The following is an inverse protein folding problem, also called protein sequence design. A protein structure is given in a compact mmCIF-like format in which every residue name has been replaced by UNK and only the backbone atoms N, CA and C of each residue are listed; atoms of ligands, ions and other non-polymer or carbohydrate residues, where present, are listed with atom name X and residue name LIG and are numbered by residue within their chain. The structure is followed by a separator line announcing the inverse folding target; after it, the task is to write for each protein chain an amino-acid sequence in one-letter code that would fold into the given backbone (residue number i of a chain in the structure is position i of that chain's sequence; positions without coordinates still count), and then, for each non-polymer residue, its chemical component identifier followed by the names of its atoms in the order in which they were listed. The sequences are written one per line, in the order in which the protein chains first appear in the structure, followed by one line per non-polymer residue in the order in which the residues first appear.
data_IF_054526795376
#
_entry.id   IF_054526795376
#
_cell.length_a   1.000
_cell.length_b   1.000
_cell.length_c   1.000
_cell.angle_alpha   90.00
_cell.angle_beta   90.00
_cell.angle_gamma   90.00
#
_symmetry.space_group_name_H-M   'P 1'
#
loop_
_entity.id
_entity.type
_entity.pdbx_description
1 polymer ?
#
# COMPACT_ATOMS: atom_id res chain seq x y z
N UNK A 1 -10.50 17.98 -4.93
CA UNK A 1 -9.69 16.88 -4.28
C UNK A 1 -9.90 16.59 -2.68
N UNK A 2 -10.16 15.20 -2.56
CA UNK A 2 -10.25 14.99 -0.93
C UNK A 2 -8.96 14.82 -0.41
N UNK A 3 -9.31 15.16 0.89
CA UNK A 3 -8.28 14.99 2.15
C UNK A 3 -7.20 13.82 1.34
N UNK A 4 -7.91 12.65 1.92
CA UNK A 4 -7.41 11.82 1.63
C UNK A 4 -6.78 11.77 0.09
N UNK A 5 -6.91 12.02 -0.87
CA UNK A 5 -6.36 12.38 -2.10
C UNK A 5 -5.38 12.99 -2.16
N UNK A 6 -5.21 14.46 -1.73
CA UNK A 6 -3.97 14.99 -1.29
C UNK A 6 -2.75 14.33 -0.65
N UNK A 7 -3.20 13.31 0.52
CA UNK A 7 -2.05 12.58 0.92
C UNK A 7 -1.94 11.61 0.15
N UNK A 8 -2.47 10.86 -0.10
CA UNK A 8 -1.72 9.92 -1.73
C UNK A 8 -1.06 10.63 -2.18
N UNK A 9 -1.46 11.56 -3.18
CA UNK A 9 -1.05 12.26 -4.10
C UNK A 9 0.65 12.45 -3.79
N UNK A 10 1.04 13.19 -1.80
CA UNK A 10 1.92 13.20 -1.62
C UNK A 10 3.48 12.57 -1.55
N UNK A 11 2.16 11.18 -0.59
CA UNK A 11 3.09 10.10 -1.00
C UNK A 11 3.71 9.22 -1.64
N UNK A 12 2.35 9.03 -2.98
CA UNK A 12 3.40 8.43 -4.00
C UNK A 12 4.51 9.51 -4.87
N UNK A 13 4.77 10.51 -4.57
CA UNK A 13 5.62 11.40 -4.95
C UNK A 13 7.43 10.95 -3.99
N UNK A 14 6.97 10.35 -3.15
CA UNK A 14 8.06 9.98 -2.10
C UNK A 14 8.74 8.65 -2.24
N UNK A 15 10.32 8.59 -2.42
CA UNK A 15 10.35 7.17 -2.90
C UNK A 15 11.70 7.05 -1.90
N UNK A 16 11.62 5.78 -1.25
CA UNK A 16 13.11 5.18 -0.08
C UNK A 16 13.98 5.14 -1.44
N UNK A 17 15.39 5.69 -0.43
CA UNK A 17 16.93 5.14 -1.67
C UNK A 17 16.81 3.98 -1.00
N UNK A 18 16.82 3.30 0.14
CA UNK A 18 16.74 2.20 0.27
C UNK A 18 16.06 0.99 -0.61
N UNK A 19 16.83 0.21 -1.23
CA UNK A 19 15.93 -0.74 -1.89
C UNK A 19 15.20 -1.72 -1.03
N UNK A 20 15.29 -2.28 0.07
CA UNK A 20 14.69 -3.07 1.15
C UNK A 20 13.50 -2.54 0.86
N UNK A 21 13.18 -0.81 1.33
CA UNK A 21 12.28 -0.08 1.55
C UNK A 21 11.20 -0.23 0.85
N UNK A 22 11.66 0.02 -0.60
CA UNK A 22 11.18 -0.45 -2.02
C UNK A 22 10.62 -1.39 -2.39
N UNK A 23 11.23 -2.74 -1.82
CA UNK A 23 10.85 -3.84 -1.96
C UNK A 23 9.26 -3.75 -1.35
N UNK A 24 9.75 -3.29 0.01
CA UNK A 24 8.62 -3.42 0.68
C UNK A 24 6.78 -2.74 0.78
N UNK A 25 7.44 -1.86 -0.12
CA UNK A 25 6.44 -0.91 -0.59
C UNK A 25 5.93 -1.02 -1.66
N UNK A 26 6.26 -2.09 -2.70
CA UNK A 26 6.19 -2.41 -3.98
C UNK A 26 5.14 -4.20 -3.69
N UNK A 27 5.84 -4.29 -2.80
CA UNK A 27 4.79 -5.99 -2.13
C UNK A 27 3.58 -5.55 -1.37
N UNK A 28 3.64 -4.72 -0.98
CA UNK A 28 2.45 -4.33 -0.63
C UNK A 28 1.34 -3.65 -1.52
N UNK A 29 1.73 -2.87 -2.53
CA UNK A 29 1.03 -2.49 -3.61
C UNK A 29 0.56 -3.97 -4.30
N UNK A 30 1.47 -4.83 -4.40
CA UNK A 30 1.20 -6.11 -5.32
C UNK A 30 -0.11 -6.56 -4.77
N UNK A 31 -0.01 -7.10 -3.56
CA UNK A 31 -0.74 -7.76 -2.66
C UNK A 31 -2.26 -7.00 -2.22
N UNK A 32 -2.28 -6.03 -3.04
CA UNK A 32 -3.42 -5.14 -2.67
C UNK A 32 -4.48 -4.85 -4.56
N UNK A 33 -3.47 -5.00 -5.12
CA UNK A 33 -3.57 -4.41 -6.36
C UNK A 33 -3.08 -5.15 -7.48
N UNK A 34 -2.56 -6.29 -7.14
CA UNK A 34 -1.68 -7.46 -7.87
C UNK A 34 -2.45 -8.41 -8.46
N UNK A 35 -2.22 -8.81 -9.81
CA UNK A 35 -2.53 -10.79 -9.51
C UNK A 35 -1.83 -11.27 -10.69
N UNK A 36 -1.71 -12.66 -10.44
CA UNK A 36 -0.98 -13.04 -11.83
C UNK A 36 -2.07 -13.57 -12.40
N UNK A 37 -2.01 -13.62 -14.15
CA UNK A 37 -2.85 -13.86 -14.85
C UNK A 37 -2.95 -15.91 -15.49
N UNK A 38 -4.12 -16.30 -16.39
CA UNK A 38 -4.14 -17.29 -16.42
C UNK A 38 -2.71 -17.47 -16.98
N UNK A 39 -2.44 -16.82 -18.44
CA UNK A 39 -0.91 -16.56 -19.20
C UNK A 39 0.41 -16.08 -18.73
N UNK A 40 0.00 -16.35 -17.30
CA UNK A 40 1.57 -16.18 -16.23
C UNK A 40 1.89 -14.69 -15.77
N UNK A 41 0.93 -13.53 -16.70
CA UNK A 41 1.33 -12.47 -16.75
C UNK A 41 0.96 -11.38 -15.20
N UNK A 42 2.20 -10.72 -14.85
CA UNK A 42 1.49 -9.98 -13.58
C UNK A 42 1.23 -8.64 -13.70
N UNK A 43 -0.20 -9.12 -13.48
CA UNK A 43 -1.23 -7.33 -13.78
C UNK A 43 -1.24 -6.60 -12.40
N UNK A 44 -1.00 -5.40 -12.27
CA UNK A 44 -1.38 -4.03 -11.38
C UNK A 44 -2.62 -3.13 -11.99
N UNK A 45 -3.30 -3.10 -11.12
CA UNK A 45 -4.64 -2.40 -11.48
C UNK A 45 -4.89 -1.42 -10.48
N UNK A 46 -5.11 0.11 -11.27
CA UNK A 46 -6.30 0.66 -9.87
C UNK A 46 -6.08 1.63 -10.73
N UNK A 47 -7.17 2.31 -10.03
CA UNK A 47 -8.36 3.43 -10.28
C UNK A 47 -7.65 4.81 -9.86
N UNK A 48 -6.49 5.04 -9.37
CA UNK A 48 -5.47 6.25 -8.59
C UNK A 48 -4.44 6.52 -9.76
N UNK A 49 -4.28 7.27 -10.35
CA UNK A 49 -3.01 8.01 -11.15
C UNK A 49 -1.76 8.49 -10.68
N UNK A 50 -1.87 8.81 -9.50
CA UNK A 50 -0.76 8.97 -8.67
C UNK A 50 -0.24 7.36 -7.99
N UNK A 51 -0.91 6.28 -7.79
CA UNK A 51 -1.17 4.62 -7.13
C UNK A 51 0.04 4.24 -8.62
N UNK A 52 -0.45 4.31 -9.54
CA UNK A 52 -0.01 3.68 -10.35
C UNK A 52 1.42 4.01 -11.36
N UNK A 53 1.61 5.51 -11.27
CA UNK A 53 2.88 6.10 -10.88
C UNK A 53 3.92 5.96 -10.20
N UNK A 54 2.90 5.62 -8.87
CA UNK A 54 4.58 5.17 -8.15
C UNK A 54 4.76 3.39 -7.85
N UNK A 55 4.06 3.03 -8.92
CA UNK A 55 4.18 1.60 -9.14
C UNK A 55 5.13 1.36 -10.22
N UNK A 56 5.19 2.22 -11.09
CA UNK A 56 6.05 2.16 -12.60
C UNK A 56 7.13 3.21 -11.56
N UNK A 57 7.66 3.99 -11.15
CA UNK A 57 8.97 3.95 -10.46
C UNK A 57 9.17 3.20 -9.47
N UNK A 58 8.21 2.41 -8.75
CA UNK A 58 9.82 1.36 -7.95
C UNK A 58 9.87 0.13 -8.93
N UNK A 59 8.90 -0.43 -9.89
CA UNK A 59 9.38 -1.33 -10.95
C UNK A 59 10.92 -0.95 -11.67
N UNK A 60 10.68 0.20 -12.11
CA UNK A 60 12.13 1.12 -12.81
C UNK A 60 13.18 1.07 -11.42
N UNK A 61 12.79 1.63 -10.62
CA UNK A 61 14.41 1.70 -9.50
C UNK A 61 14.79 0.69 -9.01
N UNK A 62 13.76 -0.48 -9.09
CA UNK A 62 13.84 -1.61 -7.68
C UNK A 62 14.13 -2.43 -8.18
N UNK A 63 13.61 -3.50 -9.75
CA UNK A 63 13.70 -4.53 -10.60
C UNK A 63 14.73 -4.26 -11.94
N UNK A 64 14.64 -2.41 -12.50
CA UNK A 64 14.99 -2.24 -13.66
C UNK A 64 14.44 -2.62 -14.66
N UNK A 65 13.34 -3.02 -14.30
CA UNK A 65 12.11 -2.80 -15.12
C UNK A 65 11.20 -1.77 -15.96
N UNK A 66 11.09 -1.81 -17.28
CA UNK A 66 10.66 -0.43 -18.10
C UNK A 66 9.36 -1.14 -18.39
N UNK A 67 8.58 -0.68 -18.52
CA UNK A 67 7.03 -0.81 -18.61
C UNK A 67 5.83 0.12 -19.04
N UNK A 68 5.18 -0.26 -19.68
CA UNK A 68 4.04 1.15 -20.34
C UNK A 68 2.78 1.11 -19.16
N UNK A 69 2.32 2.34 -19.30
CA UNK A 69 0.98 2.18 -18.53
C UNK A 69 -0.12 2.67 -19.19
N UNK A 70 -0.37 1.16 -19.43
CA UNK A 70 -2.20 1.20 -20.33
C UNK A 70 -3.69 2.01 -19.52
N UNK A 71 -4.08 2.39 -19.91
CA UNK A 71 -5.38 3.41 -19.44
C UNK A 71 -6.38 2.55 -19.99
N UNK A 72 -7.27 2.14 -19.53
CA UNK A 72 -8.33 1.43 -20.22
C UNK A 72 -10.03 2.83 -19.22
N UNK A 73 -10.94 3.29 -20.28
CA UNK A 73 -11.98 3.74 -19.64
C UNK A 73 -13.08 2.06 -19.07
N UNK A 74 -13.37 2.61 -17.84
CA UNK A 74 -14.40 2.21 -16.84
C UNK A 74 -15.87 2.36 -18.02
N UNK A 75 -16.49 1.38 -18.61
CA UNK A 75 -18.22 1.60 -19.28
C UNK A 75 -18.94 1.42 -18.35
N UNK A 76 -18.47 0.64 -16.39
CA UNK A 76 -19.15 0.64 -15.44
C UNK A 76 -19.29 1.23 -14.44
N UNK A 77 -18.33 2.62 -14.70
CA UNK A 77 -18.29 3.47 -13.25
C UNK A 77 -18.25 4.22 -14.43
N UNK A 78 -19.54 5.53 -13.46
CA UNK A 78 -19.35 6.73 -14.08
C UNK A 78 -18.26 7.81 -13.97
N UNK A 79 -17.32 7.76 -15.36
CA UNK A 79 -16.96 7.83 -15.72
C UNK A 79 -15.46 7.82 -14.49
N UNK A 80 -14.54 7.18 -14.80
CA UNK A 80 -13.46 6.96 -14.14
C UNK A 80 -12.29 6.07 -15.20
N UNK A 81 -10.94 6.49 -15.01
CA UNK A 81 -9.92 5.77 -15.98
C UNK A 81 -9.34 4.87 -15.00
N UNK A 82 -8.97 3.35 -15.48
CA UNK A 82 -8.79 2.21 -14.72
C UNK A 82 -7.20 1.86 -15.44
N UNK A 83 -6.22 2.05 -14.57
CA UNK A 83 -4.97 1.91 -14.78
C UNK A 83 -4.34 0.90 -14.89
N UNK A 84 -3.23 0.55 -15.63
CA UNK A 84 -2.97 -0.96 -16.07
C UNK A 84 -1.64 -0.73 -16.17
N UNK A 85 -0.58 -2.11 -15.07
CA UNK A 85 1.22 -2.03 -15.68
C UNK A 85 0.89 -3.78 -15.33
N UNK A 86 0.97 -4.21 -16.67
CA UNK A 86 1.23 -5.59 -17.26
C UNK A 86 3.10 -5.99 -17.66
N UNK A 87 3.51 -7.10 -16.54
CA UNK A 87 4.84 -7.65 -17.00
C UNK A 87 4.72 -9.04 -17.67
N UNK A 88 4.86 -9.28 -19.07
CA UNK A 88 4.66 -10.13 -19.65
C UNK A 88 5.79 -11.58 -19.58
N UNK A 89 7.10 -10.74 -19.41
CA UNK A 89 8.16 -11.42 -19.72
C UNK A 89 8.07 -12.58 -18.04
N UNK A 90 7.96 -13.85 -18.21
CA UNK A 90 8.01 -14.99 -17.05
C UNK A 90 9.31 -14.55 -16.37
N UNK A 91 10.37 -14.39 -17.19
CA UNK A 91 11.40 -14.10 -16.01
C UNK A 91 11.24 -12.32 -14.91
N UNK A 92 11.12 -12.07 -15.28
CA UNK A 92 10.63 -10.58 -14.59
C UNK A 92 9.62 -10.57 -13.50
N UNK A 93 8.61 -11.24 -14.29
CA UNK A 93 7.63 -12.00 -13.33
C UNK A 93 8.20 -12.75 -12.18
N UNK A 94 9.24 -13.74 -12.41
CA UNK A 94 9.16 -14.49 -11.51
C UNK A 94 10.39 -13.38 -10.61
N UNK A 95 11.26 -12.71 -11.20
CA UNK A 95 12.20 -11.53 -10.35
C UNK A 95 11.54 -10.71 -9.32
N UNK A 96 10.20 -10.24 -9.70
CA UNK A 96 9.36 -9.41 -8.99
C UNK A 96 8.57 -10.34 -7.68
N UNK A 97 8.38 -11.19 -8.32
CA UNK A 97 7.70 -12.38 -6.72
C UNK A 97 8.73 -12.57 -6.01
N UNK A 98 10.05 -13.29 -6.37
CA UNK A 98 10.50 -13.46 -5.37
C UNK A 98 11.98 -12.29 -4.83
N UNK A 99 11.88 -11.09 -4.97
CA UNK A 99 11.87 -10.37 -4.49
C UNK A 99 11.18 -9.46 -3.00
N UNK A 100 9.87 -9.37 -4.48
CA UNK A 100 9.07 -9.18 -3.09
C UNK A 100 8.43 -9.95 -1.68
N UNK A 101 9.11 -11.33 -1.76
CA UNK A 101 8.62 -12.50 -1.20
C UNK A 101 6.98 -12.61 -1.62
N UNK A 102 6.02 -12.62 -2.35
CA UNK A 102 4.82 -12.74 -2.83
C UNK A 102 4.52 -14.15 -3.45
N UNK A 103 4.01 -15.00 -2.27
CA UNK A 103 3.25 -16.25 -3.11
C UNK A 103 2.31 -16.04 -3.87
N UNK A 104 1.68 -16.68 -4.73
CA UNK A 104 0.73 -16.86 -5.47
C UNK A 104 -0.75 -17.74 -5.14
N UNK A 105 -1.83 -17.06 -4.64
CA UNK A 105 -2.92 -17.78 -4.62
C UNK A 105 -3.87 -18.30 -5.67
N UNK A 106 -3.72 -19.85 -6.24
CA UNK A 106 -4.18 -19.92 -7.32
C UNK A 106 -5.32 -20.50 -7.44
N UNK A 107 -5.94 -20.72 -6.02
CA UNK A 107 -7.35 -21.02 -5.71
C UNK A 107 -8.35 -19.50 -5.79
N UNK A 108 -7.55 -18.19 -5.55
CA UNK A 108 -7.70 -17.40 -5.32
C UNK A 108 -7.69 -16.54 -6.78
N UNK A 109 -7.93 -16.79 -7.97
CA UNK A 109 -7.67 -15.72 -9.23
C UNK A 109 -6.51 -15.43 -9.19
N UNK A 110 -5.11 -16.09 -8.80
CA UNK A 110 -4.23 -15.48 -8.61
C UNK A 110 -3.51 -14.52 -7.89
N UNK A 111 -3.97 -14.20 -6.68
CA UNK A 111 -4.19 -13.01 -5.84
C UNK A 111 -2.63 -13.42 -5.31
N UNK A 112 -2.38 -12.37 -4.53
CA UNK A 112 -0.45 -12.14 -4.48
C UNK A 112 -0.98 -11.97 -2.57
N UNK A 113 -0.28 -13.19 -1.90
CA UNK A 113 0.11 -12.71 -0.83
C UNK A 113 1.21 -12.20 -0.29
N UNK A 114 1.83 -11.76 0.85
CA UNK A 114 3.09 -10.94 1.59
C UNK A 114 3.86 -12.83 2.29
N UNK A 115 4.65 -13.34 1.81
CA UNK A 115 5.42 -14.05 2.65
C UNK A 115 5.42 -14.05 4.33
N UNK A 116 5.19 -14.48 5.17
CA UNK A 116 5.50 -14.27 6.39
C UNK A 116 6.61 -13.33 7.04
N UNK A 117 6.07 -12.14 7.19
CA UNK A 117 7.11 -11.42 7.65
C UNK A 117 8.43 -11.05 7.22
N UNK A 118 8.87 -11.42 5.98
CA UNK A 118 10.57 -11.50 5.67
C UNK A 118 10.90 -10.21 5.14
N UNK A 119 9.51 -9.35 4.17
CA UNK A 119 10.02 -8.05 4.17
C UNK A 119 9.87 -6.70 5.07
N UNK A 120 9.41 -7.61 6.17
CA UNK A 120 8.58 -6.19 7.42
C UNK A 120 9.77 -6.23 8.33
N UNK A 121 10.83 -7.21 8.56
CA UNK A 121 11.65 -7.33 9.07
C UNK A 121 12.00 -6.30 10.01
N UNK A 122 12.38 -4.75 9.49
CA UNK A 122 12.83 -4.06 10.03
C UNK A 122 11.87 -2.91 9.94
N UNK A 123 12.13 -1.74 10.74
CA UNK A 123 10.94 -0.78 10.92
C UNK A 123 10.51 0.03 9.59
N UNK A 124 11.84 0.76 9.21
CA UNK A 124 11.72 1.25 8.07
C UNK A 124 11.14 0.32 6.56
N UNK A 125 11.39 -0.65 7.12
CA UNK A 125 9.98 -1.19 5.39
C UNK A 125 8.98 -1.98 6.06
N UNK A 126 8.55 -2.11 7.64
CA UNK A 126 6.90 -1.90 8.05
C UNK A 126 6.48 -1.09 7.58
N UNK A 127 7.37 0.66 8.10
CA UNK A 127 6.97 1.77 7.43
C UNK A 127 6.37 2.07 5.82
N UNK A 128 7.16 1.36 5.03
CA UNK A 128 7.13 0.97 3.75
C UNK A 128 6.54 0.54 2.75
N UNK A 129 5.70 -1.09 3.93
CA UNK A 129 4.64 -1.60 3.68
C UNK A 129 3.72 -0.75 3.62
N UNK A 130 3.25 -0.51 5.13
CA UNK A 130 1.99 0.82 5.76
C UNK A 130 1.70 1.60 4.77
N UNK A 131 2.62 2.59 3.73
CA UNK A 131 3.06 3.51 2.82
C UNK A 131 1.89 2.82 1.76
N UNK A 132 2.49 1.62 1.52
CA UNK A 132 1.97 0.87 -0.02
C UNK A 132 0.56 0.71 0.12
N UNK A 133 0.02 0.16 1.26
CA UNK A 133 -1.13 -0.87 1.18
C UNK A 133 -1.92 0.38 1.89
N UNK A 134 -1.76 1.68 2.56
CA UNK A 134 -2.46 2.82 1.93
C UNK A 134 -2.46 3.36 0.68
N UNK A 135 -1.47 3.44 -0.02
CA UNK A 135 -1.84 4.38 -1.58
C UNK A 135 -2.66 3.36 -2.05
N UNK A 136 -2.31 2.02 -1.98
CA UNK A 136 -3.25 0.90 -2.69
C UNK A 136 -5.04 1.25 -2.25
N UNK A 137 -5.25 1.10 -0.94
CA UNK A 137 -6.72 0.66 -0.71
C UNK A 137 -6.99 1.81 0.81
N UNK A 138 -6.32 2.36 1.45
CA UNK A 138 -6.09 3.31 2.25
C UNK A 138 -7.44 4.66 1.85
N UNK A 139 -7.76 5.16 3.33
CA UNK A 139 -8.56 6.00 3.07
C UNK A 139 -8.14 6.82 4.14
N UNK A 140 -8.06 8.33 4.71
CA UNK A 140 -7.94 9.70 6.07
C UNK A 140 -9.21 10.19 5.87
N UNK A 141 -9.44 10.47 6.99
CA UNK A 141 -10.36 11.79 6.93
C UNK A 141 -9.91 13.06 7.67
N UNK A 142 -10.24 14.22 7.13
CA UNK A 142 -9.59 15.40 7.38
C UNK A 142 -10.11 15.40 9.41
N UNK A 143 -8.69 15.91 9.74
CA UNK A 143 -8.24 15.72 10.80
C UNK A 143 -9.13 16.91 11.92
N UNK A 144 -9.86 17.68 11.07
CA UNK A 144 -10.60 19.02 11.43
C UNK A 144 -11.74 18.16 11.17
N UNK A 145 -12.40 17.10 11.20
CA UNK A 145 -13.46 16.92 11.15
C UNK A 145 -13.56 15.57 11.79
N UNK A 146 -12.35 15.26 12.70
CA UNK A 146 -12.07 13.66 13.71
C UNK A 146 -11.34 12.98 12.87
N UNK A 147 -10.36 12.20 13.70
CA UNK A 147 -9.12 11.44 13.05
C UNK A 147 -10.25 10.31 12.59
N UNK A 148 -10.20 9.84 11.38
CA UNK A 148 -10.17 7.95 11.18
C UNK A 148 -9.26 7.93 9.98
N UNK A 149 -8.49 6.83 10.35
CA UNK A 149 -7.40 6.29 9.46
C UNK A 149 -8.09 4.70 9.01
N UNK A 150 -8.01 4.50 7.87
CA UNK A 150 -8.66 2.91 7.58
C UNK A 150 -7.91 2.29 6.23
N UNK A 151 -7.44 1.57 6.03
CA UNK A 151 -7.13 0.66 4.93
C UNK A 151 -8.07 -0.91 4.59
N UNK A 152 -8.55 -0.87 3.47
CA UNK A 152 -9.06 -2.13 3.01
C UNK A 152 -9.01 -3.04 2.49
N UNK A 153 -8.78 -4.05 3.28
CA UNK A 153 -8.19 -5.55 2.66
C UNK A 153 -9.18 -6.58 2.20
N UNK A 154 -8.91 -6.95 1.02
CA UNK A 154 -9.75 -8.29 0.36
C UNK A 154 -9.94 -9.77 1.07
N UNK A 155 -9.09 -9.86 1.85
CA UNK A 155 -9.04 -11.06 2.61
C UNK A 155 -8.83 -10.71 3.97
N UNK A 156 -9.02 -12.18 5.21
CA UNK A 156 -8.35 -11.32 6.49
C UNK A 156 -7.27 -11.84 7.45
N UNK A 157 -6.68 -12.63 6.52
CA UNK A 157 -4.97 -12.92 6.64
C UNK A 157 -4.13 -11.56 5.96
N UNK A 158 -4.66 -11.20 5.25
CA UNK A 158 -3.93 -9.39 4.67
C UNK A 158 -4.07 -8.42 5.83
N UNK A 159 -5.82 -8.49 6.24
CA UNK A 159 -5.68 -7.60 7.16
C UNK A 159 -4.97 -7.80 8.41
N UNK A 160 -5.07 -8.42 8.59
CA UNK A 160 -4.31 -9.23 10.22
C UNK A 160 -3.20 -8.87 10.31
N UNK A 161 -2.09 -9.65 9.32
CA UNK A 161 -0.48 -8.94 8.86
C UNK A 161 -0.86 -7.75 8.60
N UNK A 162 -1.40 -6.52 8.46
CA UNK A 162 -1.44 -5.62 8.26
C UNK A 162 -1.69 -4.88 9.57
N UNK A 163 -2.65 -5.25 10.25
CA UNK A 163 -2.95 -5.21 12.28
C UNK A 163 -1.66 -5.22 12.71
N UNK A 164 -0.98 -6.65 12.65
CA UNK A 164 0.06 -6.69 13.48
C UNK A 164 1.63 -6.21 13.05
N UNK A 165 1.58 -5.40 12.00
CA UNK A 165 3.03 -5.02 11.46
C UNK A 165 2.09 -3.18 11.56
N UNK A 166 0.96 -2.70 11.91
CA UNK A 166 0.90 -1.66 12.70
C UNK A 166 0.67 -1.83 13.97
N UNK A 167 0.49 -2.89 14.86
CA UNK A 167 0.94 -2.62 16.64
C UNK A 167 2.40 -3.03 16.78
N UNK A 168 3.09 -3.08 15.73
CA UNK A 168 4.64 -3.02 15.84
C UNK A 168 5.40 -1.92 16.66
N UNK A 169 3.99 -0.68 16.12
CA UNK A 169 4.71 0.60 16.23
C UNK A 169 3.81 1.35 17.69
N UNK A 170 3.24 0.13 18.45
CA UNK A 170 2.35 0.39 19.14
C UNK A 170 1.19 1.50 19.47
N UNK A 171 0.35 0.86 18.02
CA UNK A 171 -0.97 1.62 17.73
C UNK A 171 -2.15 0.95 17.59
N UNK A 172 -2.69 0.81 18.20
CA UNK A 172 -4.44 0.16 18.54
C UNK A 172 -4.95 0.21 17.47
N UNK A 173 -5.09 -0.68 16.16
CA UNK A 173 -5.46 -0.70 14.99
C UNK A 173 -6.08 -1.94 14.84
N UNK A 174 -7.57 -2.06 14.57
CA UNK A 174 -8.54 -3.17 15.10
C UNK A 174 -9.11 -3.28 13.53
N UNK A 175 -9.69 -4.55 13.24
CA UNK A 175 -10.16 -5.14 11.99
C UNK A 175 -11.32 -5.24 12.29
N UNK A 176 -12.47 -4.65 11.37
CA UNK A 176 -14.05 -4.97 10.95
C UNK A 176 -14.15 -5.55 9.75
N UNK A 177 -15.22 -6.42 9.71
CA UNK A 177 -15.80 -6.79 8.53
C UNK A 177 -16.94 -5.90 8.16
N UNK A 178 -16.18 -5.29 6.83
CA UNK A 178 -17.91 -4.62 5.87
C UNK A 178 -18.22 -4.88 4.87
N UNK A 179 -18.94 -5.28 4.71
CA UNK A 179 -19.91 -6.15 3.35
C UNK A 179 -18.82 -7.25 3.02
N UNK A 180 -18.10 -7.25 2.56
CA UNK A 180 -17.18 -8.58 1.68
C UNK A 180 -15.68 -8.05 2.07
N UNK A 181 -15.21 -7.10 2.92
CA UNK A 181 -14.20 -6.49 2.98
C UNK A 181 -13.73 -6.24 4.15
N UNK A 182 -12.60 -7.12 4.38
CA UNK A 182 -11.86 -6.51 6.02
C UNK A 182 -11.15 -5.17 5.82
N UNK A 183 -11.50 -4.32 7.06
CA UNK A 183 -11.20 -3.07 7.28
C UNK A 183 -10.02 -2.93 8.74
N UNK A 184 -8.90 -2.34 8.36
CA UNK A 184 -8.35 -2.31 9.42
C UNK A 184 -8.03 -0.62 9.46
N UNK A 185 -8.47 -0.16 10.75
CA UNK A 185 -8.93 0.94 10.90
C UNK A 185 -8.46 1.54 12.16
N UNK A 186 -8.41 2.51 12.52
CA UNK A 186 -7.10 3.16 13.43
C UNK A 186 -8.01 4.34 14.14
N UNK A 187 -9.21 4.73 15.40
CA UNK A 187 -9.59 5.47 16.07
C UNK A 187 -9.05 6.58 16.23
N UNK A 188 -9.55 7.92 16.78
CA UNK A 188 -9.29 8.89 17.97
C UNK A 188 -8.75 8.37 18.64
N UNK A 189 -8.38 8.63 19.78
CA UNK A 189 -8.20 8.27 21.23
C UNK A 189 -7.33 6.72 21.13
N UNK A 190 -7.11 5.98 20.19
CA UNK A 190 -5.82 5.22 20.36
C UNK A 190 -4.73 5.67 21.44
N UNK A 191 -4.15 5.51 22.27
CA UNK A 191 -3.36 6.20 23.28
C UNK A 191 -1.97 5.39 22.17
N UNK A 192 -1.61 7.00 22.09
CA UNK A 192 -0.12 7.28 21.47
C UNK A 192 0.93 6.85 22.77
N UNK A 193 1.55 6.14 23.26
CA UNK A 193 2.58 6.11 23.90
C UNK A 193 3.83 6.70 23.18
N UNK A 194 3.52 8.30 24.17
CA UNK A 194 4.60 9.27 23.75
C UNK A 194 5.73 8.67 23.56
N UNK A 195 6.38 8.97 22.17
CA UNK A 195 7.54 9.54 21.47
C UNK A 195 8.06 8.88 19.93
N UNK A 196 7.11 7.74 19.27
CA UNK A 196 7.43 7.69 18.25
C UNK A 196 5.83 7.73 17.43
N UNK A 197 5.59 8.83 16.31
CA UNK A 197 4.72 9.15 15.65
C UNK A 197 5.09 8.53 14.05
N UNK A 198 3.94 7.57 13.82
CA UNK A 198 4.18 6.70 12.66
C UNK A 198 4.06 7.79 11.75
N UNK A 199 4.93 7.71 10.90
CA UNK A 199 5.29 8.57 9.85
C UNK A 199 5.65 7.96 8.18
N UNK A 200 5.04 8.09 7.53
CA UNK A 200 4.84 7.46 6.23
C UNK A 200 5.80 8.07 5.25
N UNK A 201 6.32 9.03 5.77
CA UNK A 201 7.81 9.80 5.31
C UNK A 201 8.78 8.81 5.31
N UNK A 202 10.30 9.12 4.65
CA UNK A 202 11.37 8.46 4.44
C UNK A 202 12.26 9.46 4.70
N UNK A 203 13.37 10.00 5.68
CA UNK A 203 13.98 8.81 6.13
C UNK A 203 14.44 8.63 7.80
N UNK A 204 14.40 8.02 8.17
CA UNK A 204 14.95 7.63 9.85
C UNK A 204 14.56 8.78 11.13
N UNK A 205 13.77 10.02 10.58
CA UNK A 205 13.82 11.41 11.62
C UNK A 205 12.22 11.88 11.85
N UNK A 206 11.19 11.67 10.52
CA UNK A 206 10.08 12.12 10.86
C UNK A 206 8.63 11.46 11.00
N UNK A 207 7.59 11.74 11.09
CA UNK A 207 6.19 11.63 11.44
C UNK A 207 5.55 11.03 10.29
N UNK A 208 4.53 9.88 10.96
CA UNK A 208 3.98 8.54 9.78
C UNK A 208 2.85 9.15 9.53
N UNK A 209 2.26 10.09 10.06
CA UNK A 209 0.93 10.94 9.66
C UNK A 209 1.75 12.47 9.28
N UNK A 210 1.14 12.95 8.82
CA UNK A 210 1.25 14.16 8.27
C UNK A 210 0.69 15.40 9.93
N UNK A 211 1.69 15.68 9.85
CA UNK A 211 2.12 16.02 11.46
C UNK A 211 1.25 17.84 11.19
N UNK A 212 -0.32 17.41 11.25
CA UNK A 212 -1.34 18.24 11.77
C UNK A 212 -0.25 19.48 12.85
N UNK A 213 0.30 20.76 12.76
CA UNK A 213 0.26 21.98 13.68
C UNK A 213 -1.00 21.79 13.84
N UNK A 214 -1.24 21.75 15.36
CA UNK A 214 -2.56 22.47 15.72
C UNK A 214 -1.99 23.66 16.20
N UNK A 215 -2.45 25.12 16.04
CA UNK A 215 -2.18 26.18 16.31
C UNK A 215 -2.43 25.78 18.18
N UNK A 216 -1.63 25.82 18.99
CA UNK A 216 -1.95 26.17 20.29
C UNK A 216 -2.68 27.41 20.97
N UNK A 217 -3.68 27.09 21.22
CA UNK A 217 -4.44 28.24 21.76
C UNK A 217 -3.98 28.52 23.12
#
# INVERSE_FOLDING_TARGET
MSFSGMVKEELSRQTSTARHCRIAETAALLSACGRITKDGSLRFQTENDAVVRKYFTLLQKTFNIDTEIAIRESSLLKKGNVYHIEITDPLQVQNVLQGTKLSVNEADRGTLFPENGLITQQNCCKRAFIRGAFLASGSISDPEKGYHFEIVCQDEAKAENLRDIIHTFQIDAKIVLRKKSYVVYVKEGAQYSSNEKLSLSSPATEPVLPSVNLPSA
#
